data_IF_677527527471
#
_entry.id   IF_677527527471
#
_cell.length_a   1.000
_cell.length_b   1.000
_cell.length_c   1.000
_cell.angle_alpha   90.00
_cell.angle_beta   90.00
_cell.angle_gamma   90.00
#
_symmetry.space_group_name_H-M   'P 1'
#
loop_
_entity.id
_entity.type
_entity.pdbx_description
1 polymer ?
#
# COMPACT_ATOMS: atom_id res chain seq x y z
N UNK A 1 -6.53 8.41 -22.62
CA UNK A 1 -5.52 7.53 -22.13
C UNK A 1 -4.23 8.42 -22.96
N UNK A 2 -4.28 8.64 -23.86
CA UNK A 2 -3.04 9.89 -24.99
C UNK A 2 -2.59 10.33 -23.92
N UNK A 3 -3.80 11.38 -23.19
CA UNK A 3 -3.30 12.62 -22.52
C UNK A 3 -2.37 12.19 -21.42
N UNK A 4 -3.05 10.90 -20.87
CA UNK A 4 -2.57 10.88 -19.32
C UNK A 4 -0.78 9.77 -19.60
N UNK A 5 -0.72 9.50 -20.58
CA UNK A 5 0.76 8.66 -20.86
C UNK A 5 1.83 10.03 -21.15
N UNK A 6 1.30 11.19 -22.20
CA UNK A 6 1.79 12.48 -22.30
C UNK A 6 2.43 13.74 -21.29
N UNK A 7 1.12 13.39 -20.10
CA UNK A 7 1.07 14.59 -19.16
C UNK A 7 2.14 13.55 -18.24
N UNK A 8 1.73 12.11 -17.82
CA UNK A 8 2.86 11.57 -17.34
C UNK A 8 4.43 11.06 -17.63
N UNK A 9 4.53 11.37 -18.44
CA UNK A 9 5.98 11.09 -19.75
C UNK A 9 6.45 12.56 -18.66
N UNK A 10 5.62 13.88 -18.99
CA UNK A 10 5.55 15.26 -18.81
C UNK A 10 6.02 15.72 -17.27
N UNK A 11 5.53 14.59 -16.54
CA UNK A 11 5.65 15.43 -15.18
C UNK A 11 5.98 14.30 -14.27
N UNK A 12 6.66 12.97 -14.26
CA UNK A 12 6.94 11.88 -13.80
C UNK A 12 8.61 12.44 -12.69
N UNK A 13 9.21 13.74 -13.31
CA UNK A 13 10.11 14.08 -12.56
C UNK A 13 9.94 14.95 -11.23
N UNK A 14 8.49 15.19 -11.48
CA UNK A 14 8.29 16.55 -10.37
C UNK A 14 7.42 15.65 -9.50
N UNK A 15 7.10 14.28 -9.42
CA UNK A 15 6.35 13.67 -8.80
C UNK A 15 7.63 12.98 -7.84
N UNK A 16 8.72 12.07 -8.52
CA UNK A 16 10.14 11.92 -7.88
C UNK A 16 10.08 13.00 -7.13
N UNK A 17 10.59 14.32 -7.30
CA UNK A 17 11.09 15.29 -7.00
C UNK A 17 10.88 15.68 -5.33
N UNK A 18 9.16 15.98 -5.71
CA UNK A 18 8.01 16.33 -4.70
C UNK A 18 7.93 15.08 -3.67
N UNK A 19 8.36 13.69 -4.00
CA UNK A 19 8.05 12.70 -3.05
C UNK A 19 9.80 12.69 -2.17
N UNK A 20 11.10 12.62 -2.64
CA UNK A 20 11.91 13.19 -2.05
C UNK A 20 12.01 14.27 -1.60
N UNK A 21 11.42 15.22 -1.75
CA UNK A 21 11.62 16.69 -1.02
C UNK A 21 10.58 16.51 0.10
N UNK A 22 9.45 15.95 0.06
CA UNK A 22 8.57 15.62 1.28
C UNK A 22 9.34 14.63 2.27
N UNK A 23 9.92 13.53 1.74
CA UNK A 23 10.99 12.95 2.86
C UNK A 23 11.84 13.24 3.93
N UNK A 24 12.75 14.58 3.27
CA UNK A 24 13.62 15.53 3.50
C UNK A 24 12.66 16.23 4.58
N UNK A 25 11.98 16.70 4.17
CA UNK A 25 10.98 17.64 5.23
C UNK A 25 10.27 16.91 6.49
N UNK A 26 9.91 15.87 6.04
CA UNK A 26 9.89 14.52 7.56
C UNK A 26 10.44 14.88 8.49
N UNK A 27 11.99 14.63 8.19
CA UNK A 27 13.20 14.23 8.83
C UNK A 27 13.91 15.01 9.39
N UNK A 28 13.39 16.58 8.48
CA UNK A 28 14.35 17.54 8.74
C UNK A 28 14.42 18.04 10.59
N UNK A 29 13.67 17.78 11.16
CA UNK A 29 13.20 18.48 12.60
C UNK A 29 13.24 16.93 13.70
N UNK A 30 13.77 16.04 13.03
CA UNK A 30 14.15 14.73 14.26
C UNK A 30 15.30 14.42 14.19
N UNK A 31 16.22 14.20 15.87
CA UNK A 31 17.12 13.41 16.23
C UNK A 31 17.62 12.20 15.34
N UNK A 32 16.12 10.92 15.60
CA UNK A 32 16.18 9.82 14.76
C UNK A 32 16.27 9.59 13.21
N UNK A 33 15.87 10.84 12.50
CA UNK A 33 15.40 11.10 11.36
C UNK A 33 14.81 10.04 10.89
N UNK A 34 15.75 9.13 9.51
CA UNK A 34 14.75 7.85 8.89
C UNK A 34 14.95 7.29 9.69
N UNK A 35 15.46 6.77 10.96
CA UNK A 35 15.43 5.80 11.69
C UNK A 35 13.66 5.40 11.95
N UNK A 36 12.91 6.36 12.66
CA UNK A 36 11.81 6.09 12.68
C UNK A 36 10.87 5.08 11.63
N UNK A 37 11.20 5.42 9.92
CA UNK A 37 10.65 4.83 9.71
C UNK A 37 10.72 3.28 9.31
N UNK A 38 11.79 3.04 10.20
CA UNK A 38 12.13 1.44 10.59
C UNK A 38 11.45 0.86 11.90
N UNK A 39 12.11 2.41 12.86
CA UNK A 39 11.26 1.53 13.88
C UNK A 39 10.65 1.55 14.41
N UNK A 40 9.41 2.17 13.98
CA UNK A 40 7.41 2.23 14.08
C UNK A 40 7.53 1.04 13.92
N UNK A 41 7.49 0.38 12.84
CA UNK A 41 6.69 -0.89 12.27
C UNK A 41 7.56 -1.70 12.97
N UNK A 42 8.57 -1.75 13.40
CA UNK A 42 9.79 -3.01 13.57
C UNK A 42 9.08 -2.65 15.35
N UNK A 43 9.32 -1.83 15.89
CA UNK A 43 8.29 -2.07 17.23
C UNK A 43 6.76 -2.75 17.47
N UNK A 44 6.24 -2.31 16.39
CA UNK A 44 4.57 -3.01 16.40
C UNK A 44 5.05 -4.41 15.93
N UNK A 45 6.02 -4.72 15.33
CA UNK A 45 6.36 -6.17 14.87
C UNK A 45 6.63 -7.12 16.19
N UNK A 46 7.36 -6.48 17.39
CA UNK A 46 7.68 -7.08 18.25
C UNK A 46 6.45 -7.17 19.01
N UNK A 47 5.87 -6.41 19.22
CA UNK A 47 4.25 -6.33 19.92
C UNK A 47 4.04 -7.86 19.85
N UNK A 48 3.21 -7.71 18.38
CA UNK A 48 2.62 -8.47 17.60
C UNK A 48 2.85 -9.09 18.13
N UNK A 49 4.42 -9.72 17.42
CA UNK A 49 4.67 -11.06 17.64
C UNK A 49 4.96 -11.87 18.84
N UNK A 50 4.89 -10.88 20.20
CA UNK A 50 4.82 -11.40 21.85
C UNK A 50 3.56 -11.62 21.21
N UNK A 51 2.47 -11.22 21.50
CA UNK A 51 0.97 -10.95 21.55
C UNK A 51 0.60 -12.58 20.71
N UNK A 52 0.75 -12.41 19.86
CA UNK A 52 0.09 -13.32 18.73
C UNK A 52 1.05 -14.67 18.82
N UNK A 53 1.98 -14.76 18.69
CA UNK A 53 2.99 -15.71 18.86
C UNK A 53 2.95 -16.28 20.29
N UNK A 54 3.54 -15.51 21.28
CA UNK A 54 3.57 -16.07 23.11
C UNK A 54 2.23 -16.25 23.78
N UNK A 55 1.50 -15.46 23.78
CA UNK A 55 -0.23 -15.58 24.32
C UNK A 55 -1.29 -15.83 24.15
N UNK A 56 -0.95 -15.69 22.59
CA UNK A 56 -2.07 -16.64 21.55
C UNK A 56 -1.54 -18.06 20.55
N UNK A 57 -0.35 -18.54 21.11
CA UNK A 57 0.45 -19.56 20.52
C UNK A 57 0.37 -19.57 19.13
N UNK A 58 0.59 -18.98 18.31
CA UNK A 58 0.96 -19.18 17.24
C UNK A 58 1.42 -19.93 16.32
N UNK A 59 1.30 -20.78 15.53
CA UNK A 59 1.77 -22.01 14.55
C UNK A 59 2.12 -21.76 13.66
N UNK A 60 2.10 -20.58 13.32
CA UNK A 60 3.37 -20.04 12.06
C UNK A 60 4.93 -20.30 11.92
N UNK A 61 5.59 -20.86 11.19
CA UNK A 61 6.56 -20.76 10.94
C UNK A 61 7.43 -19.62 10.19
N UNK A 62 8.41 -19.06 11.26
CA UNK A 62 9.12 -17.84 10.87
C UNK A 62 7.86 -16.49 11.31
N UNK A 63 7.07 -16.79 12.48
CA UNK A 63 6.15 -15.71 12.45
C UNK A 63 6.24 -14.41 12.95
N UNK A 64 7.50 -14.06 13.35
CA UNK A 64 8.34 -12.23 13.06
C UNK A 64 8.07 -12.02 12.04
N UNK A 65 8.72 -12.85 10.89
CA UNK A 65 8.58 -12.38 9.63
C UNK A 65 7.74 -12.23 8.69
N UNK A 66 6.46 -13.24 8.94
CA UNK A 66 5.22 -13.44 9.07
C UNK A 66 4.56 -12.23 9.33
N UNK A 67 4.64 -12.02 10.04
CA UNK A 67 3.86 -10.37 10.93
C UNK A 67 4.30 -8.97 9.87
N UNK A 68 5.16 -9.17 10.04
CA UNK A 68 6.37 -8.06 9.54
C UNK A 68 6.24 -8.01 7.84
N UNK A 69 6.33 -8.84 6.98
CA UNK A 69 5.59 -8.50 5.57
C UNK A 69 4.24 -8.32 5.63
N UNK A 70 3.75 -9.04 6.45
CA UNK A 70 2.10 -8.18 6.44
C UNK A 70 1.62 -6.78 7.03
N UNK A 71 2.62 -5.78 8.35
CA UNK A 71 2.41 -4.77 8.21
C UNK A 71 2.91 -3.92 7.41
N UNK A 72 4.06 -4.32 6.55
CA UNK A 72 4.88 -3.28 5.78
C UNK A 72 4.09 -3.17 4.40
N UNK A 73 3.65 -3.87 4.22
CA UNK A 73 2.78 -4.32 2.87
C UNK A 73 1.33 -3.29 2.99
N UNK A 74 1.21 -3.77 4.37
CA UNK A 74 -0.80 -3.03 5.06
C UNK A 74 -0.06 -1.44 5.29
N UNK A 75 0.70 -1.29 5.63
CA UNK A 75 1.28 0.35 5.69
C UNK A 75 1.90 1.13 4.63
N UNK A 76 1.86 0.85 3.88
CA UNK A 76 2.25 1.02 2.61
C UNK A 76 0.86 1.27 1.62
N UNK A 77 -0.04 0.50 1.49
CA UNK A 77 -1.41 0.24 1.31
C UNK A 77 -2.19 1.51 2.26
N UNK A 78 -2.52 1.39 3.10
CA UNK A 78 -3.46 2.26 4.02
C UNK A 78 -2.50 3.88 4.10
N UNK A 79 -1.56 4.08 4.45
CA UNK A 79 -0.92 5.52 4.57
C UNK A 79 -1.20 6.13 2.60
N UNK A 80 -1.09 5.31 1.75
CA UNK A 80 -1.51 5.77 0.42
C UNK A 80 -3.00 6.14 0.37
N UNK A 81 -4.00 6.07 1.24
CA UNK A 81 -5.24 5.76 1.03
C UNK A 81 -5.50 6.95 1.43
N UNK A 82 -5.55 6.96 2.85
CA UNK A 82 -5.33 7.78 3.52
C UNK A 82 -5.46 8.85 3.48
N UNK A 83 -4.11 9.47 3.07
CA UNK A 83 -3.37 10.71 2.71
C UNK A 83 -3.59 11.28 1.26
N UNK A 84 -4.29 10.00 0.63
CA UNK A 84 -5.27 10.64 -1.12
C UNK A 84 -6.42 11.32 -0.46
N UNK A 85 -7.40 11.02 0.70
CA UNK A 85 -8.56 11.62 0.95
C UNK A 85 -8.31 13.10 0.56
N UNK A 86 -7.44 13.50 1.58
CA UNK A 86 -7.38 14.96 1.65
C UNK A 86 -6.18 15.71 0.91
N UNK A 87 -5.28 14.69 -0.02
CA UNK A 87 -4.53 15.35 -0.95
C UNK A 87 -4.32 16.49 -1.44
N UNK A 88 -5.65 17.09 -2.27
CA UNK A 88 -6.05 18.26 -2.96
C UNK A 88 -6.40 19.47 -1.88
N UNK A 89 -6.66 19.23 -0.84
CA UNK A 89 -7.03 19.98 0.27
C UNK A 89 -5.38 20.49 0.59
N UNK A 90 -4.71 19.56 1.12
CA UNK A 90 -3.38 19.66 1.51
C UNK A 90 -2.59 20.28 1.02
N UNK A 91 -2.41 20.25 -0.85
CA UNK A 91 -1.85 20.99 -1.59
C UNK A 91 -2.53 21.94 -2.37
N UNK A 92 -3.53 22.79 -1.82
CA UNK A 92 -4.17 24.06 -2.33
C UNK A 92 -3.88 24.84 -2.88
N UNK A 93 -2.23 25.55 -2.51
CA UNK A 93 -1.04 26.22 -2.68
C UNK A 93 -0.47 25.84 -4.02
N UNK A 94 -0.41 24.57 -4.00
CA UNK A 94 0.31 24.05 -5.38
C UNK A 94 -0.80 24.02 -6.39
N UNK A 95 -1.78 23.16 -6.64
CA UNK A 95 -3.34 23.10 -7.01
C UNK A 95 -4.08 24.20 -7.72
N UNK A 96 -3.89 25.50 -7.00
CA UNK A 96 -4.49 26.84 -7.34
C UNK A 96 -3.64 27.95 -8.26
N UNK A 97 -2.32 27.50 -7.86
CA UNK A 97 -1.06 28.41 -8.28
C UNK A 97 -0.76 27.89 -10.00
N UNK A 98 -0.32 26.23 -9.85
CA UNK A 98 0.68 25.51 -11.34
C UNK A 98 -0.78 24.74 -11.71
N UNK A 99 -0.76 24.79 -12.72
CA UNK A 99 -1.14 23.71 -13.65
C UNK A 99 -0.35 22.85 -13.42
N UNK A 100 -0.48 21.68 -12.58
CA UNK A 100 -0.38 19.75 -12.31
C UNK A 100 -1.50 19.16 -12.60
N UNK A 101 -0.98 17.95 -13.24
CA UNK A 101 -2.17 16.95 -13.73
C UNK A 101 -2.79 16.72 -12.21
N UNK A 102 -3.47 16.17 -11.75
CA UNK A 102 -4.08 16.18 -9.80
C UNK A 102 -3.53 14.89 -9.83
N UNK A 103 -3.51 13.87 -10.47
CA UNK A 103 -3.24 12.13 -10.68
C UNK A 103 -1.65 12.30 -10.38
N UNK A 104 -1.12 12.96 -10.66
CA UNK A 104 0.52 13.40 -10.61
C UNK A 104 0.91 13.18 -8.85
N UNK A 105 0.07 14.25 -8.12
CA UNK A 105 0.37 14.05 -6.74
C UNK A 105 -0.32 13.06 -5.88
N UNK A 106 -1.17 11.91 -6.59
CA UNK A 106 -0.99 11.09 -6.19
C UNK A 106 0.13 9.81 -6.47
N UNK A 107 0.77 10.02 -7.44
CA UNK A 107 1.95 9.36 -8.11
C UNK A 107 3.33 9.24 -7.05
N UNK A 108 3.19 11.17 -6.73
CA UNK A 108 4.14 11.45 -5.63
C UNK A 108 4.15 10.91 -4.23
N UNK A 109 2.89 10.71 -3.78
CA UNK A 109 2.80 9.92 -2.88
C UNK A 109 2.95 9.03 -2.30
N UNK A 110 2.61 7.78 -3.51
CA UNK A 110 3.10 6.66 -3.95
C UNK A 110 4.28 6.18 -3.48
N UNK A 111 5.05 7.17 -4.60
CA UNK A 111 6.75 7.48 -4.83
C UNK A 111 7.15 7.60 -2.83
N UNK A 112 6.78 8.37 -2.36
CA UNK A 112 6.82 8.69 -0.83
C UNK A 112 6.97 7.94 0.45
N UNK A 113 5.62 7.13 0.20
CA UNK A 113 5.34 5.74 0.85
C UNK A 113 5.58 4.43 0.14
N UNK A 114 6.06 4.24 -0.88
CA UNK A 114 6.85 3.45 -1.40
C UNK A 114 8.58 3.37 -0.92
N UNK A 115 9.26 4.80 -0.82
CA UNK A 115 10.47 4.77 -0.53
C UNK A 115 10.33 4.07 1.13
N UNK A 116 9.61 4.90 1.76
CA UNK A 116 9.53 4.09 3.24
C UNK A 116 9.07 2.80 3.39
N UNK A 117 8.31 2.05 2.56
CA UNK A 117 8.29 0.54 2.57
C UNK A 117 9.78 -0.20 1.86
N UNK A 118 10.40 0.67 0.73
CA UNK A 118 11.57 -0.06 1.04
C UNK A 118 12.84 -0.07 2.44
N UNK A 119 12.78 0.88 3.14
CA UNK A 119 13.13 0.10 4.81
C UNK A 119 12.96 -0.57 5.16
N UNK A 120 11.71 -0.69 5.28
CA UNK A 120 10.82 -2.04 5.65
C UNK A 120 11.43 -3.23 5.30
N UNK A 121 11.59 -3.31 3.47
CA UNK A 121 11.80 -4.19 3.14
C UNK A 121 13.81 -4.83 3.07
N UNK A 122 14.10 -3.57 3.52
CA UNK A 122 15.76 -4.44 3.85
C UNK A 122 15.73 -4.50 5.09
N UNK A 123 14.81 -4.54 5.94
CA UNK A 123 14.75 -5.44 7.44
C UNK A 123 14.39 -6.89 7.23
N UNK A 124 13.09 -7.32 6.23
CA UNK A 124 12.63 -7.88 5.55
C UNK A 124 14.09 -9.08 5.39
N UNK A 125 14.97 -8.84 4.40
CA UNK A 125 16.30 -9.28 3.84
C UNK A 125 16.91 -9.93 5.02
N UNK A 126 17.32 -8.82 6.09
CA UNK A 126 18.29 -9.21 7.11
C UNK A 126 17.54 -10.05 8.44
N UNK A 127 15.83 -9.88 8.50
CA UNK A 127 15.23 -11.16 8.97
C UNK A 127 15.18 -12.55 8.49
N UNK A 128 15.33 -12.47 6.95
CA UNK A 128 15.10 -13.74 6.18
C UNK A 128 16.65 -14.71 5.69
N UNK A 129 17.62 -13.79 6.13
CA UNK A 129 19.42 -14.41 6.43
C UNK A 129 19.30 -14.55 8.10
N UNK A 130 18.61 -14.01 8.50
CA UNK A 130 19.13 -14.07 10.22
C UNK A 130 18.42 -15.49 10.64
N UNK A 131 17.34 -16.02 10.17
CA UNK A 131 16.39 -17.19 10.27
C UNK A 131 16.65 -18.16 9.29
N UNK A 132 17.84 -18.14 8.48
CA UNK A 132 18.03 -19.09 7.28
C UNK A 132 16.83 -19.38 6.83
N UNK A 133 16.05 -18.71 6.01
CA UNK A 133 14.85 -18.91 5.10
C UNK A 133 15.03 -19.49 3.97
N UNK A 134 15.05 -20.43 3.63
CA UNK A 134 15.16 -20.81 2.30
C UNK A 134 14.36 -20.03 0.79
N UNK A 135 15.46 -19.62 0.33
CA UNK A 135 15.43 -18.91 -0.82
C UNK A 135 15.11 -19.36 -1.72
N UNK A 136 13.81 -19.81 -2.76
CA UNK A 136 13.63 -20.53 -3.85
C UNK A 136 13.50 -19.82 -5.15
N UNK A 137 13.44 -20.13 -6.39
CA UNK A 137 12.62 -19.27 -7.30
C UNK A 137 11.53 -18.50 -7.13
N UNK A 138 11.06 -18.84 -6.73
CA UNK A 138 9.12 -18.66 -6.45
C UNK A 138 9.77 -17.16 -6.28
N UNK A 139 10.93 -16.51 -5.37
CA UNK A 139 10.69 -15.06 -5.01
C UNK A 139 10.42 -14.05 -6.05
N UNK A 140 10.67 -14.62 -7.11
CA UNK A 140 10.30 -13.62 -8.34
C UNK A 140 9.29 -13.67 -8.77
N UNK A 141 8.70 -14.05 -8.04
CA UNK A 141 6.67 -13.98 -8.42
C UNK A 141 6.23 -12.54 -7.44
N UNK A 142 7.25 -12.58 -6.62
CA UNK A 142 7.23 -11.07 -5.23
C UNK A 142 7.25 -9.90 -6.06
N UNK A 143 7.99 -10.11 -7.41
CA UNK A 143 7.56 -8.43 -8.19
C UNK A 143 6.61 -8.20 -8.93
N UNK A 144 5.59 -9.34 -9.75
CA UNK A 144 4.33 -9.07 -10.12
C UNK A 144 3.36 -8.92 -8.86
N UNK A 145 3.45 -9.73 -7.59
CA UNK A 145 2.49 -9.44 -6.42
C UNK A 145 2.57 -7.60 -6.17
N UNK A 146 3.99 -7.37 -6.00
CA UNK A 146 3.99 -5.68 -5.79
C UNK A 146 3.65 -5.07 -6.71
N UNK A 147 3.44 -5.05 -8.34
CA UNK A 147 2.80 -4.57 -9.09
C UNK A 147 1.37 -4.39 -8.84
N UNK A 148 0.77 -5.61 -8.62
CA UNK A 148 -1.03 -5.90 -8.52
C UNK A 148 -0.78 -4.92 -7.09
N UNK A 149 -0.18 -4.94 -5.72
CA UNK A 149 -0.76 -3.65 -4.65
C UNK A 149 -0.31 -2.44 -5.23
N UNK A 150 0.94 -2.21 -6.19
CA UNK A 150 0.64 -0.77 -6.31
C UNK A 150 -0.61 -0.27 -7.47
N UNK A 151 -1.22 -1.22 -8.33
CA UNK A 151 -1.92 -0.71 -9.34
C UNK A 151 -3.79 -0.69 -8.47
N UNK A 152 -3.83 -1.85 -7.52
CA UNK A 152 -4.71 -1.53 -6.35
C UNK A 152 -5.08 -0.60 -5.89
N UNK A 153 -3.53 -0.10 -5.19
CA UNK A 153 -3.42 1.65 -4.37
C UNK A 153 -3.73 2.32 -5.32
N UNK A 154 -3.18 2.70 -6.55
CA UNK A 154 -3.59 3.54 -7.32
C UNK A 154 -4.66 3.81 -7.64
N UNK A 155 -5.79 2.78 -7.94
CA UNK A 155 -6.96 2.57 -8.76
C UNK A 155 -7.87 3.29 -6.89
N UNK A 156 -7.77 2.78 -5.63
CA UNK A 156 -8.57 3.38 -4.18
C UNK A 156 -8.02 5.16 -4.82
N UNK A 157 -6.84 4.96 -4.51
CA UNK A 157 -6.05 6.92 -4.05
C UNK A 157 -6.91 7.53 -5.22
N UNK A 158 -7.31 7.18 -6.50
CA UNK A 158 -7.74 7.58 -7.39
C UNK A 158 -8.94 8.42 -7.36
N UNK A 159 -10.21 7.26 -6.90
CA UNK A 159 -11.80 7.37 -6.34
C UNK A 159 -11.75 8.41 -4.94
N UNK A 160 -10.47 7.68 -3.89
CA UNK A 160 -10.56 8.69 -2.66
C UNK A 160 -10.45 10.55 -2.68
N UNK A 161 -9.08 10.47 -3.32
CA UNK A 161 -8.75 11.99 -4.23
C UNK A 161 -10.30 12.49 -4.52
N UNK A 162 -10.80 12.19 -5.48
CA UNK A 162 -11.92 12.45 -6.12
C UNK A 162 -13.03 13.09 -5.40
N UNK A 163 -13.36 12.06 -4.52
CA UNK A 163 -14.52 11.80 -3.44
C UNK A 163 -13.93 12.68 -2.09
N UNK A 164 -12.75 12.76 -1.98
CA UNK A 164 -12.59 13.61 -0.52
C UNK A 164 -12.35 15.09 -0.72
N UNK A 165 -12.65 15.49 -2.14
CA UNK A 165 -12.89 17.00 -2.35
C UNK A 165 -13.99 17.33 -1.88
N UNK A 166 -15.18 16.56 -1.72
CA UNK A 166 -16.57 16.69 -2.03
C UNK A 166 -17.01 16.31 -0.47
N UNK A 167 -16.76 15.32 0.22
CA UNK A 167 -16.80 14.60 1.53
C UNK A 167 -16.23 14.82 2.11
N UNK A 168 -16.76 15.97 3.31
CA UNK A 168 -15.99 16.38 4.47
C UNK A 168 -15.37 14.96 5.10
N UNK A 169 -16.31 14.06 5.37
CA UNK A 169 -16.41 13.07 6.02
C UNK A 169 -15.63 11.98 6.20
N UNK A 170 -15.34 11.64 4.34
CA UNK A 170 -14.91 10.82 3.82
C UNK A 170 -13.36 10.32 3.85
N UNK A 171 -12.72 11.22 5.10
CA UNK A 171 -11.68 10.34 5.69
C UNK A 171 -11.78 9.30 6.93
N UNK A 172 -13.02 9.94 7.97
CA UNK A 172 -13.36 9.08 9.36
C UNK A 172 -13.78 7.95 8.59
N UNK A 173 -14.60 8.26 7.50
CA UNK A 173 -15.74 6.65 6.89
C UNK A 173 -14.25 5.63 6.45
N UNK A 174 -13.04 6.38 5.50
CA UNK A 174 -11.98 5.62 5.14
C UNK A 174 -11.16 4.96 6.44
N UNK A 175 -10.92 5.88 7.53
CA UNK A 175 -9.77 5.19 8.35
C UNK A 175 -10.69 4.05 8.84
N UNK A 176 -12.24 4.20 8.94
CA UNK A 176 -12.96 2.97 10.07
C UNK A 176 -12.75 2.01 8.69
N UNK A 177 -13.43 1.87 7.55
CA UNK A 177 -13.31 1.06 7.03
C UNK A 177 -11.56 0.29 6.53
N UNK A 178 -10.87 0.64 6.70
CA UNK A 178 -9.54 0.55 6.54
C UNK A 178 -9.13 -0.20 7.64
N UNK A 179 -9.77 0.20 9.12
CA UNK A 179 -9.26 -0.82 10.37
C UNK A 179 -9.96 -1.67 10.01
N UNK A 180 -11.26 -2.05 9.76
CA UNK A 180 -12.14 -3.37 9.46
C UNK A 180 -11.46 -4.05 8.62
N UNK A 181 -10.83 -3.83 7.41
CA UNK A 181 -10.46 -4.48 6.37
C UNK A 181 -9.08 -4.92 6.89
N UNK A 182 -8.43 -4.32 7.63
CA UNK A 182 -6.84 -4.76 8.36
C UNK A 182 -6.90 -6.14 8.84
N UNK A 183 -8.27 -5.82 9.53
CA UNK A 183 -8.67 -7.33 10.77
C UNK A 183 -8.88 -8.55 9.44
N UNK A 184 -9.65 -8.62 8.38
CA UNK A 184 -9.88 -9.08 7.72
C UNK A 184 -9.13 -9.69 6.25
N UNK A 185 -7.94 -8.91 6.43
CA UNK A 185 -6.70 -9.30 5.63
C UNK A 185 -5.76 -10.28 6.64
N UNK A 186 -5.89 -10.78 7.53
CA UNK A 186 -5.02 -11.66 7.91
C UNK A 186 -3.49 -11.35 8.13
N UNK A 187 -3.31 -10.75 8.60
CA UNK A 187 -2.12 -9.84 8.96
C UNK A 187 -1.46 -10.64 10.53
N UNK A 188 -2.46 -11.22 10.78
CA UNK A 188 -1.93 -11.74 12.33
C UNK A 188 -2.16 -13.02 11.89
N UNK A 189 -2.00 -13.46 11.53
CA UNK A 189 -2.75 -15.25 11.31
C UNK A 189 -2.69 -15.54 9.84
N UNK A 190 -2.68 -16.85 9.49
CA UNK A 190 -3.07 -17.43 8.11
C UNK A 190 -4.32 -17.55 7.51
N UNK A 191 -5.23 -16.93 6.61
CA UNK A 191 -6.24 -16.99 5.97
C UNK A 191 -7.02 -18.52 5.73
N UNK A 192 -5.96 -19.24 4.90
CA UNK A 192 -6.11 -20.58 4.87
C UNK A 192 -5.69 -21.63 5.81
N UNK A 193 -5.15 -21.34 6.57
CA UNK A 193 -5.16 -22.35 7.40
C UNK A 193 -5.96 -22.15 8.92
N UNK A 194 -6.16 -21.10 9.03
CA UNK A 194 -7.04 -21.06 10.10
C UNK A 194 -9.11 -20.49 9.84
N UNK A 195 -9.26 -20.40 8.61
CA UNK A 195 -10.89 -20.13 8.45
C UNK A 195 -11.30 -21.16 7.61
N UNK A 196 -12.49 -21.50 8.18
CA UNK A 196 -13.08 -22.46 7.38
C UNK A 196 -13.01 -21.91 5.77
N UNK A 197 -13.05 -23.14 4.88
CA UNK A 197 -13.01 -23.10 3.23
C UNK A 197 -13.82 -22.22 2.72
N UNK A 198 -15.21 -22.21 2.97
CA UNK A 198 -16.41 -21.47 3.06
C UNK A 198 -15.75 -19.74 2.69
N UNK A 199 -15.43 -19.27 3.93
CA UNK A 199 -15.19 -17.93 4.15
C UNK A 199 -13.38 -18.03 3.43
N UNK A 200 -12.22 -18.90 3.70
CA UNK A 200 -11.35 -18.72 3.40
C UNK A 200 -11.77 -18.36 1.84
N UNK A 201 -12.29 -19.06 0.84
CA UNK A 201 -12.42 -18.38 -0.70
C UNK A 201 -13.10 -17.31 -0.75
N UNK A 202 -13.74 -16.52 0.14
CA UNK A 202 -14.38 -15.51 0.03
C UNK A 202 -13.37 -14.35 0.33
N UNK A 203 -12.60 -14.44 1.39
CA UNK A 203 -11.89 -13.20 1.46
C UNK A 203 -10.38 -13.32 0.68
N UNK A 204 -9.87 -14.37 0.60
CA UNK A 204 -8.67 -14.18 -0.84
C UNK A 204 -9.21 -14.01 -2.36
N UNK A 205 -10.71 -14.23 -2.43
CA UNK A 205 -10.62 -13.96 -4.06
C UNK A 205 -11.42 -11.98 -3.74
N UNK A 206 -11.67 -12.11 -2.92
CA UNK A 206 -12.54 -10.94 -2.55
C UNK A 206 -11.70 -9.62 -1.92
N UNK A 207 -10.34 -9.73 -1.49
CA UNK A 207 -9.96 -8.79 -0.56
C UNK A 207 -8.45 -8.86 -1.04
N UNK A 208 -8.02 -7.93 -2.13
CA UNK A 208 -6.74 -8.15 -3.00
C UNK A 208 -5.60 -8.00 -1.79
N UNK A 209 -5.63 -7.41 -1.08
CA UNK A 209 -4.89 -6.99 0.25
C UNK A 209 -4.37 -8.41 0.85
N UNK A 210 -5.83 -9.12 1.02
CA UNK A 210 -5.44 -10.83 1.48
C UNK A 210 -4.99 -11.25 0.78
N UNK A 211 -5.00 -11.62 -0.74
CA UNK A 211 -4.23 -11.74 -1.52
C UNK A 211 -2.65 -11.47 -1.90
N UNK A 212 -2.58 -10.24 -1.93
CA UNK A 212 -0.61 -9.91 -1.90
C UNK A 212 -0.17 -10.31 -0.73
N UNK A 213 -0.70 -10.11 0.44
CA UNK A 213 -0.22 -11.00 1.72
C UNK A 213 -0.21 -12.27 2.12
N UNK A 214 -0.91 -12.62 1.36
CA UNK A 214 -0.71 -14.60 1.23
C UNK A 214 0.08 -15.04 0.10
N UNK A 215 0.66 -13.67 -0.90
CA UNK A 215 1.27 -14.29 -2.06
C UNK A 215 2.62 -13.92 -1.85
N UNK A 216 3.06 -13.22 -1.08
CA UNK A 216 4.53 -12.41 -0.41
C UNK A 216 4.92 -13.55 0.81
N UNK A 217 3.88 -14.21 1.57
CA UNK A 217 4.38 -15.02 2.13
C UNK A 217 4.37 -16.33 1.48
N UNK A 218 3.41 -17.14 0.61
CA UNK A 218 4.35 -18.22 0.00
C UNK A 218 5.30 -18.16 -0.66
N UNK A 219 5.65 -16.93 -1.57
CA UNK A 219 6.98 -16.87 -2.02
C UNK A 219 8.49 -16.90 -1.03
N UNK A 220 7.65 -15.92 -0.04
CA UNK A 220 8.94 -15.75 0.60
C UNK A 220 9.51 -17.05 1.95
N UNK A 221 8.42 -16.92 2.76
CA UNK A 221 8.75 -18.08 3.89
C UNK A 221 8.30 -19.01 3.52
N UNK A 222 7.45 -19.89 2.54
CA UNK A 222 7.21 -21.35 2.30
C UNK A 222 7.35 -21.72 0.81
N UNK A 223 8.40 -21.07 0.19
CA UNK A 223 8.79 -21.15 -0.69
C UNK A 223 7.81 -22.01 -2.08
N UNK A 224 6.90 -21.62 -1.90
CA UNK A 224 5.53 -21.78 -2.44
C UNK A 224 5.00 -20.60 -3.35
N UNK A 225 4.60 -21.59 -5.24
CA UNK A 225 3.98 -20.52 -6.02
C UNK A 225 2.58 -19.65 -5.65
N UNK A 226 2.64 -17.88 -6.00
CA UNK A 226 1.58 -17.66 -5.25
C UNK A 226 -0.15 -17.76 -6.33
N UNK A 227 -1.33 -18.01 -6.13
CA UNK A 227 -2.25 -17.91 -6.63
C UNK A 227 -2.35 -16.54 -7.72
N UNK A 228 -2.03 -16.76 -9.02
CA UNK A 228 -1.37 -16.18 -10.02
C UNK A 228 -2.93 -15.93 -10.93
N UNK A 229 -3.78 -16.57 -11.22
CA UNK A 229 -5.06 -16.33 -11.58
C UNK A 229 -5.62 -15.09 -10.84
N UNK A 230 -5.21 -15.55 -9.54
CA UNK A 230 -6.80 -14.18 -8.86
C UNK A 230 -5.61 -13.23 -8.70
N UNK A 231 -4.23 -13.01 -8.97
CA UNK A 231 -3.43 -11.73 -8.76
C UNK A 231 -3.87 -10.99 -10.21
N UNK A 232 -3.50 -11.74 -11.52
CA UNK A 232 -4.38 -11.44 -12.50
C UNK A 232 -5.65 -10.69 -13.00
N UNK A 233 -6.62 -11.33 -12.19
CA UNK A 233 -7.77 -10.90 -12.54
C UNK A 233 -7.98 -9.49 -11.49
N UNK A 234 -7.24 -9.01 -9.95
CA UNK A 234 -7.33 -8.19 -9.56
C UNK A 234 -6.30 -6.86 -10.24
N UNK A 235 -5.61 -7.43 -11.13
CA UNK A 235 -4.75 -6.35 -11.72
C UNK A 235 -5.39 -5.97 -12.68
N UNK A 236 -6.27 -6.80 -13.74
CA UNK A 236 -7.42 -5.81 -14.43
C UNK A 236 -7.89 -5.22 -13.76
N UNK A 237 -8.89 -5.81 -12.76
CA UNK A 237 -9.83 -5.13 -11.92
C UNK A 237 -9.09 -3.25 -11.39
N UNK A 238 -8.41 -3.68 -11.32
CA UNK A 238 -7.26 -2.39 -10.75
C UNK A 238 -6.78 -1.82 -11.81
N UNK A 239 -6.53 -1.90 -12.73
CA UNK A 239 -6.35 -1.18 -14.18
C UNK A 239 -7.89 -0.36 -14.80
N UNK A 240 -9.10 -1.22 -14.95
CA UNK A 240 -10.16 -0.60 -14.60
C UNK A 240 -10.44 0.64 -14.21
N UNK A 241 -10.57 0.36 -12.82
CA UNK A 241 -10.84 1.21 -11.73
C UNK A 241 -9.91 2.10 -11.61
N UNK A 242 -8.56 2.13 -12.19
CA UNK A 242 -7.42 3.20 -12.15
C UNK A 242 -7.71 3.81 -13.47
N UNK A 243 -8.18 3.41 -14.25
CA UNK A 243 -8.45 4.21 -15.43
C UNK A 243 -10.09 4.70 -15.81
N UNK A 244 -10.85 4.56 -14.85
CA UNK A 244 -12.34 4.88 -14.44
C UNK A 244 -12.03 6.43 -13.85
N UNK A 245 -11.25 5.96 -12.56
CA UNK A 245 -10.91 7.16 -11.91
C UNK A 245 -10.08 8.27 -12.36
N UNK A 246 -8.95 7.86 -13.35
CA UNK A 246 -8.37 9.07 -14.32
C UNK A 246 -9.07 9.52 -14.59
N UNK A 247 -10.16 8.90 -15.51
CA UNK A 247 -11.10 10.00 -16.06
C UNK A 247 -12.09 10.72 -15.60
N UNK A 248 -12.38 10.49 -14.33
CA UNK A 248 -13.17 11.33 -13.45
C UNK A 248 -12.32 12.58 -13.33
N UNK A 249 -11.10 12.07 -12.49
CA UNK A 249 -10.08 13.31 -12.01
C UNK A 249 -9.94 14.29 -13.07
N UNK A 250 -9.72 13.85 -14.55
CA UNK A 250 -10.00 14.62 -15.64
C UNK A 250 -11.01 15.28 -16.09
N UNK A 251 -12.25 14.91 -15.95
CA UNK A 251 -13.51 15.46 -16.54
C UNK A 251 -13.72 16.73 -14.83
N UNK A 252 -13.31 16.78 -13.85
CA UNK A 252 -13.80 17.32 -12.60
C UNK A 252 -12.65 18.47 -12.36
N UNK A 253 -11.67 18.81 -13.18
CA UNK A 253 -10.09 19.18 -13.22
C UNK A 253 -10.25 20.73 -12.58
N UNK A 254 -11.37 21.38 -13.19
CA UNK A 254 -12.29 22.73 -12.80
C UNK A 254 -12.26 22.55 -11.95
N UNK A 255 -13.60 22.20 -11.45
CA UNK A 255 -14.35 21.81 -9.98
C UNK A 255 -13.48 21.64 -8.99
N UNK A 256 -12.63 21.34 -8.62
CA UNK A 256 -11.80 20.93 -7.70
C UNK A 256 -11.19 22.07 -7.25
N UNK A 257 -11.10 23.18 -8.29
CA UNK A 257 -10.31 24.47 -7.65
C UNK A 257 -11.13 25.53 -6.89
N UNK A 258 -12.29 24.97 -7.68
CA UNK A 258 -13.36 25.85 -7.17
C UNK A 258 -13.90 25.52 -5.66
N UNK A 259 -13.70 24.57 -5.31
CA UNK A 259 -14.48 23.95 -3.93
C UNK A 259 -13.41 23.94 -2.97
N UNK A 260 -12.08 23.78 -3.52
CA UNK A 260 -10.70 23.54 -2.46
C UNK A 260 -10.17 25.07 -2.12
#
# INVERSE_FOLDING_TARGET
>A
MKRFWKDLKSHYRYAIYSAKSELKSEVANSYLNWIWWVLEPFCFMLIYAFIFGVVFNASEQYFPVFIFLGITAWDFFNRCLTQSVKLLKNNKSIVTKVYIPKFILLISKMFFNGYKMLFSFAIIVIMVIYFRIPITLNILYVIPIFIVLFVVTFACMTHLMHYGVFIQDLANVTNIVLRMVFYLTGIFYNIEKRLPAKYTGILMKGNPMALVLSGIRKCILYGQAPDVKWLFIWFIIGIIVAALGIRKIYKNENSYVKVI
#
